data_IF_349572489613
#
_entry.id   IF_349572489613
#
_cell.length_a   1.000
_cell.length_b   1.000
_cell.length_c   1.000
_cell.angle_alpha   90.00
_cell.angle_beta   90.00
_cell.angle_gamma   90.00
#
_symmetry.space_group_name_H-M   'P 1'
#
loop_
_entity.id
_entity.type
_entity.pdbx_description
1 polymer ?
#
# COMPACT_ATOMS: atom_id res chain seq x y z
N UNK A 1 0.12 -10.04 14.88
CA UNK A 1 1.17 -10.62 14.78
C UNK A 1 0.77 -12.34 15.15
N UNK A 2 1.01 -12.62 15.88
CA UNK A 2 0.17 -14.20 15.90
C UNK A 2 1.43 -14.31 17.19
N UNK A 3 0.78 -15.22 18.07
CA UNK A 3 0.89 -15.59 19.50
C UNK A 3 2.55 -16.74 19.44
N UNK A 4 2.52 -17.35 17.95
CA UNK A 4 3.49 -18.50 17.62
C UNK A 4 4.89 -17.57 17.42
N UNK A 5 4.81 -16.66 16.61
CA UNK A 5 5.60 -15.99 16.50
C UNK A 5 6.00 -14.61 17.49
N UNK A 6 5.43 -14.41 18.48
CA UNK A 6 5.82 -13.70 19.42
C UNK A 6 6.43 -13.95 20.28
N UNK A 7 6.57 -15.46 20.57
CA UNK A 7 7.74 -16.24 21.18
C UNK A 7 9.15 -16.02 20.50
N UNK A 8 9.65 -16.08 19.42
CA UNK A 8 10.48 -16.10 18.97
C UNK A 8 11.09 -14.46 18.23
N UNK A 9 9.61 -13.90 18.50
CA UNK A 9 9.71 -12.00 18.17
C UNK A 9 10.07 -11.50 18.94
N UNK A 10 9.63 -11.99 20.41
CA UNK A 10 10.32 -11.48 21.62
C UNK A 10 11.82 -10.99 21.99
N UNK A 11 12.10 -11.60 21.57
CA UNK A 11 13.95 -11.80 21.39
C UNK A 11 14.12 -10.88 20.67
N UNK A 12 13.78 -10.83 19.17
CA UNK A 12 14.11 -9.83 18.56
C UNK A 12 13.94 -8.87 18.69
N UNK A 13 12.87 -8.39 19.24
CA UNK A 13 12.03 -7.20 19.32
C UNK A 13 12.96 -6.39 20.53
N UNK A 14 13.60 -7.43 21.41
CA UNK A 14 14.36 -6.64 22.61
C UNK A 14 15.54 -6.38 21.79
N UNK A 15 16.30 -6.78 21.33
CA UNK A 15 17.47 -6.81 20.69
C UNK A 15 17.25 -5.40 19.76
N UNK A 16 16.18 -5.14 18.85
CA UNK A 16 15.86 -4.39 18.23
C UNK A 16 16.13 -2.86 19.03
N UNK A 17 15.04 -3.16 19.83
CA UNK A 17 14.56 -1.38 20.97
C UNK A 17 16.06 -1.18 21.31
N UNK A 18 17.15 -2.29 21.58
CA UNK A 18 18.63 -1.65 22.34
C UNK A 18 19.50 -1.07 20.99
N UNK A 19 19.32 -1.58 19.95
CA UNK A 19 19.79 -1.37 18.41
C UNK A 19 19.26 -1.38 17.43
N UNK A 20 18.21 0.08 17.40
CA UNK A 20 17.62 0.57 16.51
C UNK A 20 18.48 0.78 15.42
N UNK A 21 18.14 0.10 13.97
CA UNK A 21 18.58 0.75 13.21
C UNK A 21 18.72 2.05 12.32
N UNK A 22 19.06 2.82 11.17
CA UNK A 22 19.36 3.46 10.66
C UNK A 22 17.41 3.43 10.12
N UNK A 23 17.29 2.68 9.63
CA UNK A 23 16.45 2.23 8.75
C UNK A 23 15.14 2.16 9.48
N UNK A 24 15.12 1.51 10.93
CA UNK A 24 13.87 1.67 11.77
C UNK A 24 13.90 2.74 12.12
N UNK A 25 14.96 3.59 12.27
CA UNK A 25 14.89 5.26 12.72
C UNK A 25 13.72 6.27 11.55
N UNK A 26 14.09 6.40 10.43
CA UNK A 26 13.62 6.37 9.26
C UNK A 26 12.29 5.86 9.02
N UNK A 27 12.18 4.88 9.30
CA UNK A 27 10.48 4.33 8.98
C UNK A 27 9.71 4.71 9.79
N UNK A 28 10.26 5.06 11.37
CA UNK A 28 9.51 5.50 12.59
C UNK A 28 9.24 7.14 12.38
N UNK A 29 10.06 8.04 11.92
CA UNK A 29 10.04 9.01 11.07
C UNK A 29 8.88 9.49 10.66
N UNK A 30 8.92 8.64 9.50
CA UNK A 30 8.19 8.40 8.18
C UNK A 30 6.82 8.16 8.41
N UNK A 31 6.47 7.55 9.52
CA UNK A 31 5.15 7.08 10.38
C UNK A 31 4.61 8.48 11.04
N UNK A 32 5.55 8.65 12.12
CA UNK A 32 5.13 10.10 12.73
C UNK A 32 4.71 11.13 11.95
N UNK A 33 5.62 10.99 10.75
CA UNK A 33 5.11 12.59 9.77
C UNK A 33 3.80 12.08 8.80
N UNK A 34 3.40 10.95 8.96
CA UNK A 34 2.25 10.21 8.05
C UNK A 34 1.16 10.68 8.68
N UNK A 35 1.02 10.17 10.15
CA UNK A 35 0.00 10.18 11.28
C UNK A 35 -0.33 11.38 11.30
N UNK A 36 0.67 12.46 11.68
CA UNK A 36 0.43 14.23 12.52
C UNK A 36 -0.26 14.72 10.46
N UNK A 37 -0.65 13.73 9.75
CA UNK A 37 -1.58 14.52 8.64
C UNK A 37 -0.95 15.59 7.58
N UNK A 38 0.88 15.03 7.70
CA UNK A 38 1.61 15.32 6.80
C UNK A 38 2.11 14.69 5.44
N UNK A 39 2.28 15.11 4.48
CA UNK A 39 3.19 14.37 3.40
C UNK A 39 4.25 13.83 4.21
N UNK A 40 4.86 12.65 4.31
CA UNK A 40 6.51 12.65 4.33
C UNK A 40 7.26 13.25 2.98
N UNK A 41 8.48 13.79 3.05
CA UNK A 41 8.81 14.09 1.59
C UNK A 41 10.16 13.71 1.82
N UNK A 42 10.50 12.40 2.37
CA UNK A 42 11.25 11.08 1.88
C UNK A 42 11.17 9.53 2.24
N UNK A 43 11.28 8.52 1.62
CA UNK A 43 10.79 7.26 1.41
C UNK A 43 12.08 6.67 2.02
N UNK A 44 11.90 5.74 3.33
CA UNK A 44 13.36 4.81 3.64
C UNK A 44 13.64 4.00 3.05
N UNK A 45 14.55 3.22 2.65
CA UNK A 45 15.06 2.12 2.12
C UNK A 45 14.16 1.26 2.22
N UNK A 46 13.29 0.40 0.93
CA UNK A 46 12.64 -0.70 1.07
C UNK A 46 13.03 -1.98 0.67
N UNK A 47 12.60 -2.94 1.03
CA UNK A 47 13.24 -4.05 0.39
C UNK A 47 11.83 -5.02 0.28
N UNK A 48 11.16 -5.01 -0.21
CA UNK A 48 9.86 -5.98 -0.47
C UNK A 48 10.72 -7.09 -1.42
N UNK A 49 9.71 -8.04 -0.21
CA UNK A 49 10.24 -9.50 -0.93
C UNK A 49 8.57 -10.19 -1.64
N UNK A 50 9.35 -10.54 -2.59
CA UNK A 50 7.90 -10.91 -3.54
C UNK A 50 8.70 -11.68 -5.10
N UNK A 51 7.45 -11.99 -6.09
CA UNK A 51 8.04 -12.11 -7.55
C UNK A 51 7.96 -10.80 -8.35
N UNK A 52 8.61 -10.98 -9.02
CA UNK A 52 8.78 -10.08 -10.31
C UNK A 52 7.58 -8.98 -10.48
N UNK A 53 6.62 -9.50 -10.55
CA UNK A 53 5.33 -9.24 -11.00
C UNK A 53 5.14 -8.41 -10.15
N UNK A 54 4.74 -8.72 -8.99
CA UNK A 54 4.31 -8.39 -7.54
C UNK A 54 5.37 -7.06 -7.33
N UNK A 55 6.57 -6.78 -7.53
CA UNK A 55 7.79 -5.91 -7.39
C UNK A 55 7.26 -5.01 -8.20
N UNK A 56 6.81 -5.40 -9.81
CA UNK A 56 6.85 -4.60 -10.63
C UNK A 56 5.23 -3.61 -10.41
N UNK A 57 4.56 -4.47 -9.80
CA UNK A 57 3.15 -3.96 -9.15
C UNK A 57 3.83 -2.08 -8.16
N UNK A 58 4.01 -2.98 -6.97
CA UNK A 58 4.95 -2.24 -6.02
C UNK A 58 5.42 -0.78 -6.06
N UNK A 59 6.05 -0.76 -7.03
CA UNK A 59 6.87 0.60 -7.61
C UNK A 59 5.81 0.97 -8.42
N UNK A 60 4.82 0.73 -9.36
CA UNK A 60 4.00 1.61 -9.64
C UNK A 60 3.50 2.22 -8.26
N UNK A 61 3.08 1.28 -7.58
CA UNK A 61 2.12 1.87 -5.99
C UNK A 61 2.95 3.40 -5.69
N UNK A 62 4.35 3.42 -5.71
CA UNK A 62 4.77 4.10 -5.39
C UNK A 62 5.13 5.46 -5.32
N UNK A 63 4.74 5.38 -6.61
CA UNK A 63 4.77 6.92 -7.77
C UNK A 63 3.28 7.68 -8.10
N UNK A 64 2.32 6.65 -6.99
CA UNK A 64 0.60 7.24 -7.05
C UNK A 64 1.19 8.23 -5.40
N UNK A 65 0.64 9.75 -6.14
CA UNK A 65 1.04 10.41 -5.08
C UNK A 65 -0.03 11.01 -4.07
N UNK A 66 0.58 11.73 -2.96
CA UNK A 66 -0.12 11.79 -1.61
C UNK A 66 -1.65 12.59 -1.92
N UNK A 67 -2.56 11.72 -1.62
CA UNK A 67 -3.84 12.46 -1.71
C UNK A 67 -4.74 11.96 -2.95
N UNK A 68 -3.79 11.46 -3.69
CA UNK A 68 -4.51 10.95 -5.13
C UNK A 68 -4.98 9.60 -5.49
N UNK A 69 -5.45 9.09 -6.20
CA UNK A 69 -5.65 7.41 -5.97
C UNK A 69 -5.83 7.48 -7.47
N UNK A 70 -5.71 6.10 -7.56
CA UNK A 70 -5.81 5.14 -9.43
C UNK A 70 -6.74 4.22 -9.30
N UNK A 71 -6.89 3.71 -10.30
CA UNK A 71 -7.83 2.35 -10.25
C UNK A 71 -6.78 1.31 -10.69
N UNK A 72 -7.56 0.08 -10.31
CA UNK A 72 -6.53 -1.30 -10.52
C UNK A 72 -6.05 -1.92 -12.36
N UNK A 73 -7.90 -0.93 -12.83
CA UNK A 73 -7.46 -0.97 -14.57
C UNK A 73 -6.15 0.20 -14.92
N UNK A 74 -6.05 1.26 -14.46
CA UNK A 74 -5.43 1.95 -14.85
C UNK A 74 -3.90 1.40 -14.39
N UNK A 75 -3.86 1.36 -13.24
CA UNK A 75 -2.37 0.38 -13.03
C UNK A 75 -1.44 -0.56 -13.91
N UNK A 76 -2.98 -1.48 -14.42
CA UNK A 76 -2.86 -2.68 -15.26
C UNK A 76 -2.32 -2.31 -16.72
N UNK A 77 -2.96 -0.94 -17.25
CA UNK A 77 -2.00 -0.13 -18.58
C UNK A 77 -1.16 0.11 -18.34
N UNK A 78 -0.67 0.79 -17.48
CA UNK A 78 0.70 1.10 -17.35
C UNK A 78 1.75 0.18 -17.28
N UNK A 79 1.49 -0.94 -16.32
CA UNK A 79 2.48 -1.70 -16.53
C UNK A 79 2.32 -2.85 -17.72
N UNK A 80 1.49 -3.18 -18.20
CA UNK A 80 1.13 -3.56 -19.49
C UNK A 80 2.36 -2.97 -20.53
N UNK A 81 2.27 -1.38 -20.91
CA UNK A 81 2.97 -0.28 -21.26
C UNK A 81 4.40 -0.53 -21.00
N UNK A 82 4.94 -0.34 -19.95
CA UNK A 82 6.41 -0.66 -19.41
C UNK A 82 6.87 -2.05 -19.90
N UNK A 83 5.97 -2.95 -20.42
CA UNK A 83 6.39 -4.69 -20.14
C UNK A 83 6.10 -4.56 -21.90
N UNK A 84 5.71 -3.65 -22.74
CA UNK A 84 5.75 -3.81 -23.86
C UNK A 84 4.25 -5.02 -23.91
N UNK A 85 3.64 -5.71 -23.41
CA UNK A 85 2.05 -6.06 -23.51
C UNK A 85 1.35 -5.14 -23.70
N UNK A 86 0.14 -5.67 -24.81
CA UNK A 86 -1.00 -5.48 -25.08
C UNK A 86 -2.27 -5.55 -24.25
N UNK A 87 -2.00 -6.28 -23.01
CA UNK A 87 -2.68 -6.30 -22.25
C UNK A 87 -2.62 -7.04 -20.90
N UNK A 88 -2.73 -6.36 -19.68
CA UNK A 88 -2.81 -6.72 -18.28
C UNK A 88 -3.94 -7.00 -17.81
N UNK A 89 -3.88 -8.29 -16.94
CA UNK A 89 -5.12 -8.41 -16.35
C UNK A 89 -5.65 -7.42 -15.07
N UNK A 90 -6.52 -6.42 -14.51
CA UNK A 90 -6.16 -5.91 -13.55
C UNK A 90 -6.88 -6.31 -12.30
N UNK A 91 -7.25 -8.15 -12.19
CA UNK A 91 -7.36 -8.58 -11.39
C UNK A 91 -6.28 -9.46 -11.15
N UNK A 92 -5.12 -9.42 -11.71
CA UNK A 92 -3.95 -9.58 -11.73
C UNK A 92 -2.79 -8.54 -11.03
N UNK A 93 -3.34 -7.57 -11.39
CA UNK A 93 -2.84 -6.56 -10.92
C UNK A 93 -3.21 -6.22 -9.14
N UNK A 94 -4.68 -6.32 -8.64
CA UNK A 94 -5.26 -5.92 -7.79
C UNK A 94 -4.93 -7.61 -6.40
N UNK A 95 -4.15 -8.89 -7.04
CA UNK A 95 -3.64 -10.06 -6.47
C UNK A 95 -2.19 -9.38 -5.56
N UNK A 96 -1.96 -8.45 -6.62
CA UNK A 96 -0.32 -8.04 -6.43
C UNK A 96 -0.39 -7.05 -4.92
N UNK A 97 -1.66 -5.77 -5.40
CA UNK A 97 -2.09 -4.96 -4.67
C UNK A 97 -1.89 -5.37 -3.08
N UNK A 98 -2.67 -6.57 -3.56
CA UNK A 98 -3.06 -7.37 -1.96
C UNK A 98 -2.31 -7.80 -0.99
N UNK A 99 -1.35 -8.51 -1.59
CA UNK A 99 0.23 -8.75 -1.55
C UNK A 99 1.51 -8.16 -0.60
N UNK A 100 0.87 -6.75 -0.60
CA UNK A 100 1.91 -6.04 -0.40
C UNK A 100 2.34 -5.84 1.49
N UNK A 101 3.10 -5.91 1.54
CA UNK A 101 3.72 -6.40 3.42
C UNK A 101 4.14 -4.60 3.82
N UNK A 102 4.15 -3.87 3.00
CA UNK A 102 5.29 -2.62 3.66
C UNK A 102 3.95 -1.84 3.32
N UNK A 103 2.70 -1.90 3.96
CA UNK A 103 1.63 -1.04 3.80
C UNK A 103 1.59 0.73 4.26
N UNK A 104 1.25 1.94 3.65
CA UNK A 104 1.38 3.13 3.93
C UNK A 104 2.49 3.12 3.01
N UNK A 105 3.63 3.07 3.26
CA UNK A 105 5.06 3.21 2.42
C UNK A 105 5.00 2.88 0.79
N UNK A 106 4.47 2.01 0.80
CA UNK A 106 4.08 1.53 -0.43
C UNK A 106 2.09 1.79 -0.33
N UNK A 107 1.40 2.65 -1.33
CA UNK A 107 0.61 2.58 -0.65
C UNK A 107 -0.45 2.35 -1.46
N UNK A 108 -0.73 1.03 -1.08
CA UNK A 108 -1.79 0.22 -1.45
C UNK A 108 -3.22 1.00 -1.15
N UNK A 109 -3.88 1.53 -0.29
CA UNK A 109 -4.59 2.52 -0.05
C UNK A 109 -5.18 3.39 -1.10
N UNK A 110 -4.04 3.79 -1.81
CA UNK A 110 -4.83 4.13 -3.46
C UNK A 110 -5.18 3.76 -4.68
N UNK A 111 -5.42 3.00 -4.14
CA UNK A 111 -6.06 2.01 -5.63
C UNK A 111 -7.17 1.53 -4.98
N UNK A 112 -8.41 2.11 -6.17
CA UNK A 112 -9.36 1.76 -5.94
C UNK A 112 -10.24 1.43 -7.26
N UNK A 113 -11.22 0.51 -6.75
CA UNK A 113 -11.76 -0.03 -7.96
C UNK A 113 -12.98 0.63 -9.61
N UNK A 114 -13.03 0.28 -10.15
CA UNK A 114 -13.89 0.74 -11.18
C UNK A 114 -14.88 1.93 -10.81
N UNK A 115 -15.02 3.08 -11.20
CA UNK A 115 -15.98 3.70 -10.88
C UNK A 115 -15.91 4.61 -9.24
N UNK A 116 -14.56 4.01 -8.87
CA UNK A 116 -14.02 4.86 -7.31
C UNK A 116 -14.81 4.17 -6.66
N UNK A 117 -14.95 2.57 -6.77
CA UNK A 117 -15.31 1.81 -6.12
C UNK A 117 -14.17 1.70 -4.78
N UNK A 118 -14.72 1.86 -3.35
CA UNK A 118 -13.58 1.44 -2.35
C UNK A 118 -13.65 -0.45 -2.04
N UNK A 119 -12.75 -0.76 -2.52
CA UNK A 119 -12.59 -2.43 -1.97
C UNK A 119 -11.07 -2.88 -1.88
N UNK A 120 -11.03 -4.10 -1.37
CA UNK A 120 -9.63 -4.57 -1.67
C UNK A 120 -8.59 -4.59 -1.07
N UNK A 121 -8.67 -3.72 0.57
CA UNK A 121 -7.71 -3.11 0.98
C UNK A 121 -7.36 -4.40 2.37
N UNK A 122 -6.59 -4.84 2.32
CA UNK A 122 -6.11 -6.22 3.09
C UNK A 122 -6.56 -5.87 4.96
N UNK A 123 -6.48 -3.76 5.15
CA UNK A 123 -6.60 -4.14 6.38
C UNK A 123 -8.03 -3.81 6.49
N UNK A 124 -9.00 -3.53 5.87
CA UNK A 124 -10.34 -3.64 5.78
C UNK A 124 -11.12 -1.92 5.09
N UNK A 125 -12.00 -1.88 4.69
CA UNK A 125 -12.47 -0.76 3.82
C UNK A 125 -12.44 0.33 4.99
N UNK A 126 -12.88 0.64 6.26
CA UNK A 126 -12.78 1.48 6.83
C UNK A 126 -11.55 1.84 7.02
N UNK A 127 -10.25 1.57 7.31
CA UNK A 127 -9.37 1.66 7.52
C UNK A 127 -8.72 2.54 5.94
N UNK A 128 -8.47 2.03 4.66
CA UNK A 128 -8.29 2.76 3.60
C UNK A 128 -9.32 4.06 3.46
N UNK A 129 -10.71 4.37 4.21
CA UNK A 129 -10.73 5.39 4.25
C UNK A 129 -10.49 6.49 4.95
N UNK A 130 -10.27 5.74 6.38
CA UNK A 130 -9.61 6.66 7.63
C UNK A 130 -7.79 7.24 6.56
N UNK A 131 -7.36 6.15 6.03
CA UNK A 131 -6.14 6.98 5.64
C UNK A 131 -6.12 7.76 4.36
N UNK A 132 -6.89 7.66 3.13
CA UNK A 132 -7.55 8.51 2.02
C UNK A 132 -7.88 9.77 2.79
N UNK A 133 -8.52 9.73 3.55
CA UNK A 133 -8.95 11.03 4.32
C UNK A 133 -8.26 12.36 5.09
N UNK A 134 -7.47 10.82 5.75
CA UNK A 134 -5.88 11.47 6.07
C UNK A 134 -4.85 12.42 5.37
N UNK A 135 -5.15 11.88 4.26
CA UNK A 135 -4.41 12.48 3.07
C UNK A 135 -5.20 13.23 2.38
N UNK A 136 -6.50 14.08 2.84
CA UNK A 136 -7.20 14.64 2.83
C UNK A 136 -7.97 14.76 0.65
N UNK A 137 -7.60 13.28 0.31
CA UNK A 137 -8.15 12.76 -1.07
C UNK A 137 -9.33 13.37 -1.10
N UNK A 138 -9.53 13.50 -2.55
CA UNK A 138 -11.39 13.89 -2.53
C UNK A 138 -12.08 12.68 -2.69
N UNK A 139 -13.27 12.97 -1.27
CA UNK A 139 -13.98 11.14 -1.22
C UNK A 139 -15.24 11.57 -1.91
N UNK A 140 -15.73 12.46 -2.39
CA UNK A 140 -16.81 12.90 -3.16
C UNK A 140 -17.80 11.92 -4.17
N UNK A 141 -16.75 10.77 -5.13
CA UNK A 141 -17.06 10.34 -5.76
C UNK A 141 -17.01 8.78 -5.07
N UNK A 142 -16.18 8.92 -4.33
CA UNK A 142 -16.00 6.79 -3.60
C UNK A 142 -17.25 6.61 -3.44
N UNK A 143 -17.52 4.94 -2.96
CA UNK A 143 -18.80 4.35 -2.30
C UNK A 143 -17.76 3.14 -1.85
N UNK A 144 -18.54 2.52 -0.96
CA UNK A 144 -18.75 1.10 -0.67
C UNK A 144 -19.29 0.65 -1.24
N UNK A 145 -19.15 -0.56 -2.18
CA UNK A 145 -20.42 -1.77 -2.79
C UNK A 145 -21.01 -2.09 -1.48
N UNK A 146 -22.31 -2.63 -1.59
CA UNK A 146 -22.95 -2.92 -0.85
C UNK A 146 -22.63 -5.16 -0.88
N UNK A 147 -22.15 -5.49 -2.16
CA UNK A 147 -21.52 -6.54 -1.91
C UNK A 147 -20.43 -6.57 -2.22
N UNK A 148 -19.57 -7.48 -1.78
CA UNK A 148 -17.90 -7.39 -2.36
C UNK A 148 -18.06 -7.80 -3.94
N UNK A 149 -17.16 -7.17 -4.38
CA UNK A 149 -16.93 -6.57 -5.70
C UNK A 149 -15.40 -6.27 -5.67
N UNK A 150 -14.23 -7.50 -6.56
CA UNK A 150 -13.09 -7.06 -6.36
C UNK A 150 -12.92 -5.82 -7.42
N UNK A 151 -13.12 -6.15 -8.68
CA UNK A 151 -11.61 -5.14 -9.25
C UNK A 151 -12.96 -4.22 -9.99
#
# INVERSE_FOLDING_TARGET
RDSVASRGLGDVYKRQAESETPVLCEAKRWLDIYFSGREPDFTPPLHPVGSAFQQAVWALLLEIPYGETTTYGTLARKLAEKQGLTHMSAQAVGGAVGHNDISLIIPCHRVVGASSSLTGYAGGVDKKIKLLELERADMKSFFVPKKGTAL
#
